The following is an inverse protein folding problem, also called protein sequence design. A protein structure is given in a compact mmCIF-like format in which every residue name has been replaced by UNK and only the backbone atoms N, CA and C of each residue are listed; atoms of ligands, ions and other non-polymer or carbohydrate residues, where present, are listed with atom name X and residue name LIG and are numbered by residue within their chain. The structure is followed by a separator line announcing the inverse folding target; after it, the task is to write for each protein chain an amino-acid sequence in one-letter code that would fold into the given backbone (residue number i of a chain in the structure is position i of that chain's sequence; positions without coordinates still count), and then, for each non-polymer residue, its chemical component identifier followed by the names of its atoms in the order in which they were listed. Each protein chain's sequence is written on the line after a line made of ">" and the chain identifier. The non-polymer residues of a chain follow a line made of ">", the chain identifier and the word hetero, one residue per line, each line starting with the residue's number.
data_IF_261490375545
#
_entry.id   IF_261490375545
#
_cell.length_a   1.000
_cell.length_b   1.000
_cell.length_c   1.000
_cell.angle_alpha   90.00
_cell.angle_beta   90.00
_cell.angle_gamma   90.00
#
_symmetry.space_group_name_H-M   'P 1'
#
loop_
_entity.id
_entity.type
_entity.pdbx_description
1 polymer ?
#
# COMPACT_ATOMS: atom_id res chain seq x y z
N UNK A 1 -8.42 4.03 -12.44
CA UNK A 1 -6.77 4.58 -11.55
C UNK A 1 -7.09 4.38 -10.66
N UNK A 2 -6.37 3.64 -10.06
CA UNK A 2 -5.94 3.99 -7.99
C UNK A 2 -5.11 4.64 -8.18
N UNK A 3 -5.19 6.22 -7.02
CA UNK A 3 -4.53 7.33 -7.20
C UNK A 3 -2.95 6.28 -6.23
N UNK A 4 -3.05 5.72 -6.10
CA UNK A 4 -1.80 4.97 -4.76
C UNK A 4 -0.76 4.27 -6.18
N UNK A 5 -1.11 4.20 -7.48
CA UNK A 5 -0.46 3.64 -8.33
C UNK A 5 0.66 4.76 -9.04
N UNK A 6 0.11 6.03 -8.55
CA UNK A 6 1.06 6.93 -9.26
C UNK A 6 2.26 7.71 -8.10
N UNK A 7 2.21 6.56 -7.04
CA UNK A 7 3.75 7.39 -6.44
C UNK A 7 4.17 8.25 -6.14
N UNK A 8 3.44 9.43 -5.98
CA UNK A 8 3.90 11.09 -6.68
C UNK A 8 5.57 10.99 -6.17
N UNK A 9 6.37 11.30 -6.74
CA UNK A 9 7.82 11.52 -6.71
C UNK A 9 8.10 12.95 -5.76
N UNK A 10 8.27 13.45 -4.64
CA UNK A 10 8.38 15.02 -4.42
C UNK A 10 9.35 15.91 -5.04
N UNK A 11 10.89 14.54 -5.16
CA UNK A 11 11.62 14.99 -5.81
C UNK A 11 12.47 14.07 -6.64
N UNK A 12 13.92 13.59 -7.22
CA UNK A 12 14.75 13.18 -7.95
C UNK A 12 15.00 11.86 -7.13
N UNK A 13 14.26 11.53 -6.16
CA UNK A 13 15.29 10.10 -5.16
C UNK A 13 14.73 9.03 -5.97
N UNK A 14 13.20 9.05 -6.74
CA UNK A 14 12.43 8.37 -6.32
C UNK A 14 11.75 7.66 -5.69
N UNK A 15 11.82 8.02 -4.31
CA UNK A 15 11.16 7.59 -2.96
C UNK A 15 9.55 8.87 -2.50
N UNK A 16 8.59 8.26 -2.51
CA UNK A 16 7.52 8.63 -1.88
C UNK A 16 7.51 8.10 -0.39
N UNK A 17 6.95 8.98 0.41
CA UNK A 17 6.37 8.85 1.89
C UNK A 17 5.46 9.53 2.10
N UNK A 18 4.42 8.84 2.80
CA UNK A 18 3.05 8.95 2.69
C UNK A 18 3.03 8.87 4.54
N UNK A 19 2.50 9.94 5.39
CA UNK A 19 2.00 9.55 7.00
C UNK A 19 0.53 10.02 6.92
N UNK A 20 0.19 8.82 7.60
CA UNK A 20 -0.92 8.83 7.85
C UNK A 20 -1.48 8.91 9.50
N UNK A 21 -1.72 9.67 10.36
CA UNK A 21 -2.02 9.67 11.63
C UNK A 21 -3.96 9.51 11.95
N UNK A 22 -4.19 9.53 10.94
CA UNK A 22 -5.72 9.31 11.08
C UNK A 22 -6.18 8.70 9.59
N UNK A 23 -7.46 7.47 9.88
CA UNK A 23 -7.72 6.91 8.78
C UNK A 23 -8.31 8.05 8.00
N UNK A 24 -9.22 8.68 7.88
CA UNK A 24 -9.97 10.03 6.85
C UNK A 24 -9.17 10.12 6.00
N UNK A 25 -7.64 11.01 6.45
CA UNK A 25 -6.67 11.37 5.67
C UNK A 25 -5.87 10.43 4.66
N UNK A 26 -6.48 9.14 4.69
CA UNK A 26 -6.15 8.57 3.90
C UNK A 26 -7.06 8.23 1.85
N UNK A 27 -6.79 8.59 1.26
CA UNK A 27 -7.34 9.26 0.34
C UNK A 27 -7.67 8.26 -0.37
N UNK A 28 -7.30 7.05 -0.66
CA UNK A 28 -7.40 5.51 -1.47
C UNK A 28 -8.36 4.56 -0.85
N UNK A 29 -8.79 4.78 0.93
CA UNK A 29 -9.31 3.90 0.93
C UNK A 29 -11.32 3.84 0.49
N UNK A 30 -11.09 2.69 0.41
CA UNK A 30 -12.89 2.37 -0.10
C UNK A 30 -13.78 1.85 1.27
N UNK A 31 -15.12 2.35 0.79
CA UNK A 31 -15.71 2.71 1.86
C UNK A 31 -15.46 2.61 3.43
N UNK A 32 -14.70 3.96 3.16
CA UNK A 32 -13.47 4.38 4.54
C UNK A 32 -12.95 3.29 5.42
N UNK A 33 -12.80 2.16 5.16
CA UNK A 33 -12.30 0.51 5.49
C UNK A 33 -11.36 0.04 5.09
N UNK A 34 -10.93 -0.02 3.54
CA UNK A 34 -9.44 -1.09 2.94
C UNK A 34 -9.56 -0.17 1.31
N UNK A 35 -7.93 -0.38 1.21
CA UNK A 35 -7.28 -0.29 0.21
C UNK A 35 -8.04 -1.35 -1.00
N UNK A 36 -8.16 -0.91 -2.34
CA UNK A 36 -8.50 -1.81 -2.98
C UNK A 36 -7.39 -2.58 -3.75
N UNK A 37 -7.37 -4.11 -4.02
CA UNK A 37 -6.46 -4.82 -4.31
C UNK A 37 -6.10 -4.36 -5.85
N UNK A 38 -4.36 -4.49 -5.49
CA UNK A 38 -3.99 -3.46 -6.65
C UNK A 38 -2.58 -4.02 -6.81
N UNK A 39 -1.72 -4.06 -8.20
CA UNK A 39 -0.36 -4.31 -7.87
C UNK A 39 0.83 -2.80 -9.00
N UNK A 40 1.58 -3.37 -8.10
CA UNK A 40 2.71 -1.84 -8.73
C UNK A 40 4.08 -2.29 -8.83
N UNK A 41 4.44 -1.26 -9.91
CA UNK A 41 6.01 -1.53 -10.52
C UNK A 41 7.34 -1.25 -9.80
N UNK A 42 6.66 -0.65 -8.20
CA UNK A 42 8.36 0.06 -7.54
C UNK A 42 7.70 -0.72 -6.23
N UNK A 43 8.62 -0.94 -5.06
CA UNK A 43 8.80 -1.63 -3.90
C UNK A 43 7.55 -0.74 -2.97
N UNK A 44 6.82 -1.17 -2.03
CA UNK A 44 6.49 -0.55 -1.20
C UNK A 44 7.07 -1.32 0.60
N UNK A 45 6.60 0.10 1.13
CA UNK A 45 7.15 -0.63 3.04
C UNK A 45 6.19 0.24 3.97
N UNK A 46 5.72 -0.52 4.53
CA UNK A 46 4.53 -0.06 5.01
C UNK A 46 4.89 0.02 6.78
N UNK A 47 4.84 0.94 7.69
CA UNK A 47 5.57 0.91 8.86
C UNK A 47 3.96 1.14 9.83
N UNK A 48 3.20 0.00 10.56
CA UNK A 48 2.61 0.31 11.52
C UNK A 48 2.46 0.92 12.76
N UNK A 49 2.53 2.04 13.17
CA UNK A 49 2.85 2.68 14.09
C UNK A 49 1.88 2.82 15.28
N UNK A 50 0.08 3.16 14.71
CA UNK A 50 -0.43 2.59 15.68
C UNK A 50 -1.93 1.72 15.12
N UNK A 51 -2.43 1.01 15.85
CA UNK A 51 -3.63 0.59 15.70
C UNK A 51 -3.31 -0.74 14.89
N UNK A 52 -4.51 -1.67 14.38
CA UNK A 52 -4.13 -3.05 13.47
C UNK A 52 -4.90 -2.50 12.21
N UNK A 53 -4.01 -3.90 11.40
CA UNK A 53 -5.22 -4.16 10.07
C UNK A 53 -5.04 -5.62 9.79
N UNK A 54 -5.69 -5.66 8.72
CA UNK A 54 -5.34 -6.69 8.36
C UNK A 54 -4.51 -6.67 6.65
N UNK A 55 -3.55 -6.93 6.28
CA UNK A 55 -3.03 -6.85 4.98
C UNK A 55 -3.15 -8.24 3.86
N UNK A 56 -4.03 -7.91 3.05
CA UNK A 56 -3.80 -8.86 1.86
C UNK A 56 -3.15 -9.18 0.96
N UNK A 57 -2.27 -10.05 1.42
CA UNK A 57 -0.72 -10.35 -0.03
C UNK A 57 -0.73 -11.80 -0.77
N UNK A 58 -0.67 -11.78 -2.22
CA UNK A 58 -0.26 -13.51 -2.29
C UNK A 58 -1.37 -14.34 -1.88
N UNK A 59 -2.68 -14.55 -2.01
CA UNK A 59 -3.61 -15.06 -1.28
C UNK A 59 -3.78 -15.42 0.42
N UNK A 60 -2.87 -14.17 0.70
CA UNK A 60 -2.94 -14.35 2.41
C UNK A 60 -3.42 -13.58 3.18
N UNK A 61 -3.85 -14.06 3.93
CA UNK A 61 -3.98 -12.60 5.41
C UNK A 61 -3.32 -12.71 6.50
N UNK A 62 -2.62 -11.72 6.63
CA UNK A 62 -1.49 -11.07 7.75
C UNK A 62 -1.90 -10.12 8.27
N UNK A 63 -1.83 -10.67 9.93
CA UNK A 63 -2.25 -9.36 10.46
C UNK A 63 -1.38 -8.45 11.12
N UNK A 64 -1.77 -6.96 10.71
CA UNK A 64 -0.19 -6.19 11.12
C UNK A 64 -0.58 -5.73 12.38
N UNK A 65 0.24 -5.20 13.76
CA UNK A 65 0.43 -4.29 14.95
C UNK A 65 1.73 -3.76 14.54
N UNK A 66 1.71 -2.74 15.50
CA UNK A 66 2.29 -1.69 15.78
C UNK A 66 3.39 -2.14 16.20
N UNK A 67 5.02 -1.33 15.02
CA UNK A 67 5.96 -2.16 14.70
C UNK A 67 6.53 -3.35 13.70
N UNK A 68 5.21 -3.82 12.87
CA UNK A 68 5.59 -4.72 11.93
C UNK A 68 5.74 -3.45 10.42
N UNK A 69 6.97 -4.41 9.48
CA UNK A 69 7.17 -3.68 8.29
C UNK A 69 7.25 -4.30 7.59
N UNK A 70 6.08 -4.69 7.28
CA UNK A 70 6.19 -5.22 5.62
C UNK A 70 6.62 -4.46 4.67
N UNK A 71 7.28 -5.32 3.63
CA UNK A 71 8.01 -5.22 2.53
C UNK A 71 7.02 -5.83 1.29
N UNK A 72 6.36 -5.21 0.40
CA UNK A 72 5.90 -5.33 -0.67
C UNK A 72 6.87 -5.41 -1.86
N UNK A 73 6.99 -5.92 -2.10
CA UNK A 73 7.86 -6.64 -4.04
C UNK A 73 7.33 -5.90 -4.68
N UNK A 74 7.69 -5.43 -5.90
CA UNK A 74 7.49 -4.90 -7.14
C UNK A 74 6.90 -6.16 -7.86
N UNK A 75 5.96 -6.15 -9.11
CA UNK A 75 4.89 -6.90 -9.56
C UNK A 75 5.53 -6.97 -11.04
N UNK A 76 6.28 -8.00 -11.90
CA UNK A 76 6.28 -7.50 -13.05
C UNK A 76 4.74 -8.54 -13.73
N UNK A 77 4.07 -8.63 -13.75
CA UNK A 77 3.12 -9.18 -14.34
C UNK A 77 1.83 -8.69 -15.21
N UNK A 78 2.28 -8.00 -16.08
CA UNK A 78 1.30 -7.64 -17.68
C UNK A 78 1.33 -8.98 -18.04
N UNK A 79 0.11 -9.72 -17.32
CA UNK A 79 -0.45 -10.60 -18.12
C UNK A 79 -2.35 -10.63 -17.69
N UNK A 80 -2.80 -9.95 -19.23
CA UNK A 80 -4.10 -9.79 -19.56
C UNK A 80 -4.62 -11.12 -19.55
N UNK A 81 -5.45 -11.26 -18.10
CA UNK A 81 -6.18 -12.33 -18.21
C UNK A 81 -7.34 -12.32 -19.91
N UNK A 82 -7.69 -13.48 -20.56
CA UNK A 82 -7.64 -14.02 -21.61
C UNK A 82 -9.49 -13.44 -22.34
#
# INVERSE_FOLDING_TARGET
>A
MVPYLDCPHPDQSGITLEYYDDRSKIRFLEDRTSVRLHWHDFYEMVLVLRGSCQHFYRDTYIPLMPGDLPAISASSSRTTPA
#
